data_IF_972963732326
#
_entry.id   IF_972963732326
#
_cell.length_a   1.000
_cell.length_b   1.000
_cell.length_c   1.000
_cell.angle_alpha   90.00
_cell.angle_beta   90.00
_cell.angle_gamma   90.00
#
_symmetry.space_group_name_H-M   'P 1'
#
loop_
_entity.id
_entity.type
_entity.pdbx_description
1 polymer ?
#
# COMPACT_ATOMS: atom_id res chain seq x y z
N UNK A 1 30.54 14.91 -31.34
CA UNK A 1 30.03 15.58 -30.39
C UNK A 1 29.26 13.71 -29.78
N UNK A 2 28.95 12.99 -30.93
CA UNK A 2 28.67 11.56 -30.39
C UNK A 2 29.41 10.73 -29.58
N UNK A 3 30.77 11.17 -29.62
CA UNK A 3 31.47 10.35 -28.53
C UNK A 3 31.45 10.25 -27.57
N UNK A 4 31.06 11.88 -26.79
CA UNK A 4 31.51 12.68 -25.73
C UNK A 4 30.45 12.23 -24.99
N UNK A 5 28.87 12.08 -25.86
CA UNK A 5 27.94 11.67 -25.18
C UNK A 5 27.65 10.12 -24.41
N UNK A 6 28.34 9.35 -25.86
CA UNK A 6 28.49 7.60 -26.07
C UNK A 6 29.44 7.72 -24.42
N UNK A 7 30.36 8.39 -24.60
CA UNK A 7 31.57 8.23 -23.53
C UNK A 7 30.41 8.21 -21.88
N UNK A 8 30.27 9.25 -21.64
CA UNK A 8 29.30 9.65 -20.65
C UNK A 8 28.54 8.86 -20.19
N UNK A 9 27.01 8.07 -21.45
CA UNK A 9 26.14 7.07 -21.00
C UNK A 9 27.09 5.78 -20.57
N UNK A 10 28.30 4.92 -20.98
CA UNK A 10 28.51 4.35 -21.07
C UNK A 10 29.21 4.62 -19.65
N UNK A 11 30.32 4.85 -19.12
CA UNK A 11 30.28 5.85 -18.05
C UNK A 11 29.94 5.69 -17.27
N UNK A 12 28.39 6.28 -17.13
CA UNK A 12 27.68 6.31 -15.99
C UNK A 12 27.07 4.90 -15.76
N UNK A 13 26.70 4.16 -17.18
CA UNK A 13 25.49 2.68 -16.76
C UNK A 13 26.29 1.59 -16.19
N UNK A 14 28.47 2.12 -16.49
CA UNK A 14 28.84 0.82 -15.85
C UNK A 14 28.65 1.08 -14.17
N UNK A 15 29.11 1.90 -13.91
CA UNK A 15 28.67 2.11 -11.80
C UNK A 15 27.60 2.02 -11.80
N UNK A 16 26.19 2.43 -12.57
CA UNK A 16 25.10 2.43 -12.07
C UNK A 16 24.68 0.57 -11.92
N UNK A 17 25.13 -0.37 -13.58
CA UNK A 17 24.81 -1.97 -13.02
C UNK A 17 25.71 -2.41 -11.32
N UNK A 18 26.62 -2.08 -11.21
CA UNK A 18 27.57 -2.35 -10.07
C UNK A 18 27.03 -2.08 -8.58
N UNK A 19 26.22 -0.68 -9.17
CA UNK A 19 25.81 -0.58 -7.46
C UNK A 19 24.42 -1.22 -7.49
N UNK A 20 23.77 -1.75 -8.41
CA UNK A 20 22.44 -2.25 -8.54
C UNK A 20 22.79 -3.54 -8.07
N UNK A 21 23.75 -4.35 -8.89
CA UNK A 21 23.76 -5.45 -8.07
C UNK A 21 24.22 -5.83 -7.02
N UNK A 22 25.03 -4.83 -6.57
CA UNK A 22 25.64 -4.42 -5.12
C UNK A 22 24.58 -4.81 -3.86
N UNK A 23 23.43 -3.46 -4.16
CA UNK A 23 22.47 -3.40 -3.55
C UNK A 23 21.17 -4.46 -3.57
N UNK A 24 20.92 -5.30 -4.78
CA UNK A 24 20.60 -6.58 -4.75
C UNK A 24 21.07 -7.47 -4.27
N UNK A 25 22.13 -7.81 -3.91
CA UNK A 25 22.77 -8.44 -3.08
C UNK A 25 22.69 -8.79 -1.84
N UNK A 26 22.70 -7.39 -1.02
CA UNK A 26 22.79 -6.32 0.15
C UNK A 26 20.98 -6.79 0.53
N UNK A 27 20.01 -6.92 -0.14
CA UNK A 27 18.52 -7.00 -0.11
C UNK A 27 19.14 -8.34 0.25
N UNK A 28 19.15 -8.87 -0.80
CA UNK A 28 19.02 -10.63 -0.33
C UNK A 28 19.64 -10.94 0.57
N UNK A 29 20.55 -10.96 0.85
CA UNK A 29 21.28 -11.19 2.69
C UNK A 29 20.64 -10.69 3.47
N UNK A 30 20.10 -9.31 3.62
CA UNK A 30 19.25 -9.08 5.08
C UNK A 30 17.48 -9.76 5.22
N UNK A 31 17.29 -10.41 3.71
CA UNK A 31 16.06 -10.69 3.62
C UNK A 31 16.34 -12.63 3.89
N UNK A 32 17.27 -13.00 3.68
CA UNK A 32 17.79 -14.68 4.05
C UNK A 32 18.25 -14.45 5.80
N UNK A 33 18.79 -13.06 6.58
CA UNK A 33 18.79 -13.16 7.75
C UNK A 33 17.70 -12.84 8.32
N UNK A 34 16.74 -11.99 7.85
CA UNK A 34 15.41 -11.85 8.73
C UNK A 34 14.30 -13.06 8.40
N UNK A 35 14.42 -14.08 7.55
CA UNK A 35 14.05 -15.13 7.61
C UNK A 35 14.27 -16.20 7.46
N UNK A 36 15.44 -16.67 7.89
CA UNK A 36 16.18 -17.31 8.20
C UNK A 36 15.22 -18.84 9.12
N UNK A 37 14.77 -18.36 10.07
CA UNK A 37 14.06 -19.26 10.74
C UNK A 37 12.69 -19.91 10.04
N UNK A 38 12.03 -19.08 9.15
CA UNK A 38 10.82 -19.63 8.12
C UNK A 38 11.51 -20.39 7.13
N UNK A 39 12.33 -20.12 6.75
CA UNK A 39 12.71 -20.62 5.64
C UNK A 39 13.66 -22.51 6.16
N UNK A 40 14.59 -22.45 7.28
CA UNK A 40 14.77 -23.55 7.64
C UNK A 40 13.94 -24.46 8.14
N UNK A 41 12.22 -23.80 8.57
CA UNK A 41 10.97 -24.59 8.86
C UNK A 41 10.63 -25.19 7.60
N UNK A 42 10.67 -24.62 6.64
CA UNK A 42 9.95 -25.25 5.75
C UNK A 42 10.64 -26.12 4.66
N UNK A 43 11.43 -27.08 4.78
CA UNK A 43 11.83 -28.13 3.87
C UNK A 43 12.29 -27.79 2.60
N UNK A 44 12.43 -26.71 2.39
CA UNK A 44 12.13 -25.62 0.59
C UNK A 44 13.22 -26.40 -0.24
N UNK A 45 12.89 -26.91 -1.63
CA UNK A 45 14.23 -27.29 -1.97
C UNK A 45 14.86 -26.39 -2.82
N UNK A 46 16.27 -26.16 -2.87
CA UNK A 46 16.96 -25.11 -3.73
C UNK A 46 16.14 -24.34 -4.76
N UNK A 47 15.49 -24.77 -5.75
CA UNK A 47 15.04 -24.39 -6.29
C UNK A 47 13.88 -23.54 -6.69
N UNK A 48 12.86 -23.56 -5.61
CA UNK A 48 12.12 -22.80 -4.90
C UNK A 48 12.74 -21.54 -4.47
N UNK A 49 13.99 -21.21 -4.15
CA UNK A 49 14.63 -19.86 -3.70
C UNK A 49 14.65 -18.99 -4.90
N UNK A 50 15.38 -19.78 -6.09
CA UNK A 50 15.53 -18.78 -7.31
C UNK A 50 13.94 -18.14 -7.98
N UNK A 51 13.05 -19.07 -7.87
CA UNK A 51 11.73 -18.77 -8.06
C UNK A 51 10.94 -17.73 -6.91
N UNK A 52 11.21 -17.46 -5.74
CA UNK A 52 10.32 -16.68 -4.97
C UNK A 52 11.05 -15.45 -5.07
N UNK A 53 12.93 -15.31 -5.33
CA UNK A 53 13.25 -14.15 -5.31
C UNK A 53 13.44 -13.54 -7.03
N UNK A 54 12.97 -14.24 -7.24
CA UNK A 54 12.38 -14.17 -8.90
C UNK A 54 11.27 -13.22 -8.94
N UNK A 55 10.41 -13.61 -8.00
CA UNK A 55 8.79 -12.59 -7.99
C UNK A 55 9.46 -11.61 -7.26
N UNK A 56 10.48 -11.55 -6.58
CA UNK A 56 10.37 -10.21 -5.52
C UNK A 56 11.25 -9.30 -6.10
N UNK A 57 12.15 -9.69 -7.27
CA UNK A 57 12.95 -8.48 -8.08
C UNK A 57 12.53 -7.32 -8.46
N UNK A 58 11.15 -7.33 -9.14
CA UNK A 58 10.96 -6.08 -8.99
C UNK A 58 10.15 -5.20 -8.14
N UNK A 59 10.16 -5.53 -7.29
CA UNK A 59 9.90 -4.87 -5.29
C UNK A 59 10.97 -4.75 -5.02
N UNK A 60 12.25 -5.18 -5.55
CA UNK A 60 13.30 -4.82 -4.55
C UNK A 60 13.80 -3.82 -5.58
N UNK A 61 13.76 -3.50 -6.75
CA UNK A 61 13.96 -2.65 -8.02
C UNK A 61 13.71 -1.70 -7.60
N UNK A 62 12.11 -1.62 -7.33
CA UNK A 62 11.57 0.16 -7.00
C UNK A 62 12.07 0.78 -5.64
N UNK A 63 13.41 -0.54 -4.54
CA UNK A 63 13.42 0.66 -3.09
C UNK A 63 14.90 0.66 -3.94
N UNK A 64 16.02 0.14 -4.77
CA UNK A 64 17.06 0.06 -5.12
C UNK A 64 17.39 0.67 -6.01
N UNK A 65 16.55 0.87 -6.96
CA UNK A 65 17.07 2.26 -8.38
C UNK A 65 17.71 3.34 -8.39
N UNK A 66 16.67 3.88 -7.03
CA UNK A 66 16.81 5.63 -6.76
C UNK A 66 18.45 5.95 -6.42
N UNK A 67 18.11 4.69 -4.91
CA UNK A 67 20.07 4.73 -4.10
C UNK A 67 20.92 4.62 -5.31
N UNK A 68 20.73 3.09 -6.24
CA UNK A 68 22.10 2.99 -6.73
C UNK A 68 22.23 4.19 -8.31
N UNK A 69 21.34 4.75 -8.69
CA UNK A 69 21.45 5.90 -9.73
C UNK A 69 22.03 6.93 -8.77
N UNK A 70 21.51 7.20 -7.64
CA UNK A 70 22.53 8.62 -7.34
C UNK A 70 23.63 8.09 -6.74
N UNK A 71 24.33 7.02 -6.72
CA UNK A 71 25.66 6.82 -6.52
C UNK A 71 26.70 6.82 -7.45
N UNK A 72 25.78 5.96 -8.11
CA UNK A 72 26.36 6.19 -9.94
C UNK A 72 26.94 7.65 -10.20
N UNK A 73 25.65 8.60 -10.42
CA UNK A 73 26.10 9.54 -10.41
C UNK A 73 27.09 10.35 -10.22
N UNK A 74 27.42 9.90 -8.92
CA UNK A 74 28.17 10.61 -7.83
C UNK A 74 29.68 9.77 -7.87
N UNK A 75 29.89 8.82 -8.16
CA UNK A 75 30.91 8.14 -8.97
C UNK A 75 31.20 8.55 -10.03
N UNK A 76 30.81 8.40 -10.87
CA UNK A 76 31.18 9.36 -12.19
C UNK A 76 31.78 10.29 -12.23
N UNK A 77 30.77 11.49 -11.14
CA UNK A 77 31.58 12.58 -11.19
C UNK A 77 32.98 12.95 -10.75
N UNK A 78 32.97 12.03 -9.65
CA UNK A 78 34.14 12.06 -8.91
C UNK A 78 35.17 11.27 -9.74
N UNK A 79 34.82 10.70 -10.24
CA UNK A 79 35.79 10.16 -11.40
C UNK A 79 36.50 10.82 -12.24
N UNK A 80 35.56 11.58 -13.26
CA UNK A 80 36.08 12.38 -14.24
C UNK A 80 36.62 13.65 -13.45
N UNK A 81 35.99 14.13 -12.31
CA UNK A 81 36.81 15.42 -11.46
C UNK A 81 38.23 14.67 -10.99
N UNK A 82 38.87 13.76 -10.35
CA UNK A 82 40.09 12.94 -10.51
C UNK A 82 41.03 12.84 -11.26
N UNK A 83 40.35 12.83 -12.79
CA UNK A 83 41.72 12.88 -13.88
C UNK A 83 41.42 13.83 -14.38
N UNK A 84 41.23 14.75 -13.88
CA UNK A 84 40.97 15.93 -14.55
C UNK A 84 39.98 16.13 -16.00
N UNK A 85 39.25 15.27 -16.30
CA UNK A 85 38.72 14.94 -17.60
C UNK A 85 37.31 16.19 -17.54
N UNK A 86 36.82 16.01 -16.57
CA UNK A 86 35.23 17.67 -16.15
C UNK A 86 36.26 18.72 -16.29
N UNK A 87 37.35 19.01 -16.08
CA UNK A 87 38.17 20.32 -16.08
C UNK A 87 38.23 20.47 -17.57
N UNK A 88 38.96 19.64 -18.41
CA UNK A 88 39.56 19.77 -19.90
C UNK A 88 38.33 19.85 -20.68
N UNK A 89 36.97 18.90 -20.33
CA UNK A 89 35.86 18.97 -21.30
C UNK A 89 35.34 20.72 -21.02
N UNK A 90 35.26 21.33 -20.10
CA UNK A 90 35.12 23.02 -19.59
C UNK A 90 36.25 23.49 -20.69
N UNK A 91 37.38 23.12 -20.25
CA UNK A 91 38.17 24.46 -21.02
C UNK A 91 38.15 24.20 -22.67
N UNK A 92 37.59 23.01 -22.95
CA UNK A 92 37.38 22.51 -24.44
C UNK A 92 36.10 23.33 -25.04
N UNK A 93 35.58 24.23 -24.25
CA UNK A 93 34.16 24.91 -24.26
C UNK A 93 32.84 24.76 -23.90
N UNK A 94 32.97 22.77 -23.82
CA UNK A 94 31.81 22.58 -23.28
C UNK A 94 31.10 23.12 -22.00
N UNK A 95 29.89 23.44 -22.44
CA UNK A 95 29.04 23.99 -21.09
C UNK A 95 28.42 22.97 -19.98
N UNK A 96 28.34 23.08 -18.99
CA UNK A 96 28.77 22.17 -17.56
C UNK A 96 26.67 21.54 -18.52
N UNK A 97 26.20 22.45 -18.66
CA UNK A 97 24.79 22.26 -18.74
C UNK A 97 24.71 20.82 -19.74
N UNK A 98 25.64 20.58 -20.65
CA UNK A 98 25.88 19.68 -21.85
C UNK A 98 26.16 18.68 -21.17
N UNK A 99 27.23 18.66 -20.32
CA UNK A 99 27.67 17.60 -19.34
C UNK A 99 26.90 16.70 -18.75
N UNK A 100 25.97 17.13 -17.61
CA UNK A 100 24.45 16.63 -17.53
C UNK A 100 23.02 16.52 -18.38
N UNK A 101 23.17 16.51 -19.64
CA UNK A 101 22.14 15.72 -20.56
C UNK A 101 22.18 14.31 -20.71
N UNK A 102 23.01 13.27 -20.80
CA UNK A 102 23.47 12.22 -20.59
C UNK A 102 23.00 11.68 -19.16
N UNK A 103 22.86 12.45 -17.95
CA UNK A 103 22.61 12.32 -16.18
C UNK A 103 20.74 12.59 -16.80
N UNK A 104 20.62 13.67 -17.23
CA UNK A 104 19.40 13.59 -17.07
C UNK A 104 18.15 12.37 -17.74
N UNK A 105 19.09 12.02 -19.33
CA UNK A 105 18.37 10.98 -20.27
C UNK A 105 17.98 9.80 -19.47
N UNK A 106 19.29 9.30 -18.49
CA UNK A 106 18.97 8.09 -17.97
C UNK A 106 18.36 8.36 -16.55
N UNK A 107 18.39 9.37 -16.31
CA UNK A 107 17.01 10.11 -15.09
C UNK A 107 16.03 9.55 -15.43
N UNK A 108 15.75 9.84 -16.69
CA UNK A 108 14.05 9.52 -17.37
C UNK A 108 13.78 8.73 -17.75
N UNK A 109 14.99 7.63 -17.72
CA UNK A 109 14.39 6.90 -18.06
C UNK A 109 14.40 5.80 -16.68
N UNK A 110 15.28 5.93 -16.10
CA UNK A 110 15.27 4.95 -14.44
C UNK A 110 13.68 5.22 -13.76
N UNK A 111 13.36 6.95 -14.00
CA UNK A 111 11.75 7.48 -13.99
C UNK A 111 10.62 6.65 -14.36
N UNK A 112 10.74 6.68 -15.50
CA UNK A 112 10.00 5.49 -16.69
C UNK A 112 9.96 4.01 -16.03
N UNK A 113 11.09 3.70 -15.76
CA UNK A 113 10.90 2.36 -15.39
C UNK A 113 10.48 2.06 -14.12
N UNK A 114 11.19 2.92 -13.44
CA UNK A 114 9.90 2.88 -11.65
C UNK A 114 8.40 3.21 -11.72
N UNK A 115 7.94 4.10 -12.53
CA UNK A 115 6.56 4.11 -12.91
C UNK A 115 6.10 2.52 -13.45
N UNK A 116 6.79 2.00 -14.58
CA UNK A 116 6.32 1.02 -15.26
C UNK A 116 6.17 -0.26 -13.81
N UNK A 117 7.07 -0.22 -13.21
CA UNK A 117 7.32 -1.10 -11.66
C UNK A 117 6.49 -0.76 -10.92
N UNK A 118 5.73 0.18 -10.86
CA UNK A 118 4.59 0.30 -10.01
C UNK A 118 3.36 0.14 -10.12
N UNK A 119 3.55 0.54 -11.84
CA UNK A 119 1.44 0.59 -12.54
C UNK A 119 1.71 -1.11 -12.27
N UNK A 120 2.71 -2.22 -12.84
CA UNK A 120 2.05 -3.17 -13.45
C UNK A 120 2.41 -4.27 -12.02
N UNK A 121 3.19 -3.75 -10.82
CA UNK A 121 3.14 -4.93 -9.83
C UNK A 121 2.48 -4.60 -8.94
N UNK A 122 1.59 -3.47 -8.47
CA UNK A 122 0.76 -3.10 -7.04
C UNK A 122 -0.26 -4.04 -7.71
N UNK A 123 -0.78 -4.37 -8.33
CA UNK A 123 -1.90 -5.31 -8.11
C UNK A 123 -1.70 -6.75 -8.41
N UNK A 124 -0.70 -7.17 -9.45
CA UNK A 124 -0.62 -8.62 -10.06
C UNK A 124 0.27 -9.31 -9.23
N UNK A 125 1.56 -8.47 -8.82
CA UNK A 125 3.03 -9.76 -8.20
C UNK A 125 2.64 -9.75 -6.80
N UNK A 126 1.58 -8.91 -6.10
CA UNK A 126 1.12 -8.99 -4.58
C UNK A 126 0.51 -10.14 -4.11
N UNK A 127 -0.61 -10.22 -5.19
CA UNK A 127 -1.45 -11.41 -5.13
C UNK A 127 -0.63 -13.16 -5.62
N UNK A 128 0.58 -13.05 -6.35
CA UNK A 128 0.70 -13.87 -6.88
C UNK A 128 2.33 -14.32 -5.49
N UNK A 129 2.83 -13.18 -5.20
CA UNK A 129 3.64 -13.34 -3.31
C UNK A 129 2.60 -14.08 -2.33
N UNK A 130 1.30 -13.58 -2.22
CA UNK A 130 0.65 -14.09 -1.12
C UNK A 130 0.54 -15.34 -1.51
N UNK A 131 -0.06 -15.78 -2.49
CA UNK A 131 -0.49 -17.15 -3.00
C UNK A 131 0.42 -17.96 -2.17
N UNK A 132 1.99 -17.51 -2.57
CA UNK A 132 3.27 -18.30 -2.77
C UNK A 132 3.74 -18.68 -0.82
N UNK A 133 3.36 -17.72 -0.80
CA UNK A 133 3.63 -16.91 1.03
C UNK A 133 2.88 -18.12 1.91
N UNK A 134 1.32 -18.35 1.39
CA UNK A 134 0.26 -19.00 2.11
C UNK A 134 0.66 -20.69 1.67
N UNK A 135 1.50 -21.38 0.34
CA UNK A 135 2.01 -22.57 0.12
C UNK A 135 3.05 -22.70 0.86
N UNK A 136 3.72 -22.05 1.52
CA UNK A 136 5.04 -22.26 2.30
C UNK A 136 4.49 -22.85 3.68
N UNK A 137 3.61 -22.03 4.05
CA UNK A 137 3.92 -22.20 5.97
C UNK A 137 2.88 -23.25 6.34
N UNK A 138 2.73 -23.93 5.44
CA UNK A 138 1.16 -25.11 5.45
C UNK A 138 0.10 -23.93 6.36
N UNK A 139 -0.19 -23.51 6.17
CA UNK A 139 -0.82 -21.90 6.73
C UNK A 139 -2.45 -22.21 4.94
N UNK A 140 -3.53 -23.22 5.37
CA UNK A 140 -4.22 -22.85 4.14
C UNK A 140 -4.27 -21.41 4.09
N UNK A 141 -4.32 -20.55 2.62
CA UNK A 141 -3.75 -19.49 2.12
C UNK A 141 -5.81 -18.96 3.12
N UNK A 142 -5.43 -18.39 4.26
CA UNK A 142 -6.17 -17.60 5.17
C UNK A 142 -6.43 -16.61 4.12
N UNK A 143 -7.79 -17.31 3.55
CA UNK A 143 -8.62 -16.56 2.33
C UNK A 143 -9.60 -15.28 2.67
N UNK A 144 -8.58 -14.62 2.35
CA UNK A 144 -8.80 -12.97 2.90
C UNK A 144 -9.65 -12.87 4.08
N UNK A 145 -8.69 -13.59 5.36
CA UNK A 145 -9.11 -13.05 7.01
C UNK A 145 -8.34 -12.19 7.28
N UNK A 146 -9.07 -11.02 7.65
CA UNK A 146 -8.63 -9.71 8.24
C UNK A 146 -8.72 -9.88 9.94
N UNK A 147 -7.67 -9.46 10.36
CA UNK A 147 -8.04 -9.82 11.48
C UNK A 147 -7.90 -7.69 12.27
N UNK A 148 -8.88 -7.38 13.18
CA UNK A 148 -9.12 -6.63 13.63
C UNK A 148 -9.78 -4.98 12.68
N UNK A 149 -10.10 -5.21 12.05
CA UNK A 149 -10.90 -3.96 10.93
C UNK A 149 -11.40 -3.21 11.90
N UNK A 150 -11.05 -2.06 11.19
CA UNK A 150 -11.61 -0.81 11.70
C UNK A 150 -12.45 -0.28 10.04
N UNK A 151 -14.22 -0.14 10.32
CA UNK A 151 -14.55 0.81 8.94
C UNK A 151 -15.40 1.25 9.61
N UNK A 152 -15.41 3.03 8.41
CA UNK A 152 -16.60 3.79 9.25
C UNK A 152 -17.02 4.08 7.56
N UNK A 153 -18.45 4.11 7.87
CA UNK A 153 -19.66 3.79 6.62
C UNK A 153 -19.53 5.92 6.75
N UNK A 154 -19.47 6.42 5.36
CA UNK A 154 -19.82 7.60 4.98
C UNK A 154 -21.18 7.88 5.04
N UNK A 155 -22.04 6.99 4.74
CA UNK A 155 -23.18 7.52 4.08
C UNK A 155 -24.26 7.66 5.42
N UNK A 156 -23.91 6.58 6.17
CA UNK A 156 -25.09 6.38 7.43
C UNK A 156 -24.11 6.82 8.85
N UNK A 157 -23.06 7.03 9.02
CA UNK A 157 -22.42 7.54 10.43
C UNK A 157 -21.65 6.30 10.82
N UNK A 158 -22.15 4.88 10.65
CA UNK A 158 -22.03 3.57 11.12
C UNK A 158 -20.24 3.55 11.02
N UNK A 159 -20.13 2.67 12.49
CA UNK A 159 -18.83 2.28 12.30
C UNK A 159 -18.61 0.77 12.96
N UNK A 160 -17.63 0.15 12.59
CA UNK A 160 -17.48 -1.15 12.22
C UNK A 160 -16.07 -1.46 13.33
N UNK A 161 -16.42 -2.20 14.37
CA UNK A 161 -14.94 -2.81 14.61
C UNK A 161 -15.43 -4.36 14.63
N UNK A 162 -14.49 -4.76 13.71
CA UNK A 162 -14.52 -6.63 13.61
C UNK A 162 -13.29 -7.52 13.91
N UNK A 163 -13.23 -8.06 14.98
CA UNK A 163 -12.05 -8.46 15.31
C UNK A 163 -11.46 -9.67 14.15
N UNK A 164 -12.28 -10.37 13.80
CA UNK A 164 -11.95 -11.40 12.34
C UNK A 164 -13.09 -11.02 11.07
N UNK A 165 -12.96 -11.13 10.15
CA UNK A 165 -13.65 -10.90 8.86
C UNK A 165 -13.10 -11.40 7.57
N UNK A 166 -13.60 -12.87 7.21
CA UNK A 166 -13.43 -13.00 6.01
C UNK A 166 -14.12 -12.96 4.88
N UNK A 167 -13.57 -12.12 3.99
CA UNK A 167 -13.67 -11.73 2.86
C UNK A 167 -14.60 -12.74 1.39
N UNK A 168 -13.50 -13.38 1.63
CA UNK A 168 -14.20 -14.41 0.63
C UNK A 168 -15.37 -15.50 0.97
N UNK A 169 -15.48 -15.98 2.36
CA UNK A 169 -16.58 -16.67 2.76
C UNK A 169 -17.67 -15.64 2.91
N UNK A 170 -17.13 -14.29 2.83
CA UNK A 170 -18.59 -12.90 3.70
C UNK A 170 -19.24 -13.50 5.05
N UNK A 171 -17.84 -13.98 6.07
CA UNK A 171 -18.13 -13.85 7.18
C UNK A 171 -17.68 -13.04 8.26
N UNK A 172 -17.74 -12.86 9.88
CA UNK A 172 -17.01 -12.26 10.71
C UNK A 172 -17.65 -12.83 11.89
N UNK A 173 -16.53 -12.77 12.51
CA UNK A 173 -16.59 -13.25 14.00
C UNK A 173 -15.96 -11.95 14.49
N UNK A 174 -17.22 -11.49 15.68
CA UNK A 174 -17.09 -10.68 16.18
C UNK A 174 -17.05 -9.00 16.12
N UNK A 175 -18.45 -8.78 15.77
CA UNK A 175 -18.43 -7.26 15.35
C UNK A 175 -18.89 -6.22 16.41
N UNK A 176 -18.56 -5.01 16.79
CA UNK A 176 -19.21 -4.40 17.23
C UNK A 176 -19.55 -3.08 16.66
N UNK A 177 -20.38 -2.69 16.21
CA UNK A 177 -21.33 -1.93 15.10
C UNK A 177 -21.51 -0.83 15.90
N UNK A 178 -21.59 0.37 15.92
CA UNK A 178 -21.73 1.70 16.77
C UNK A 178 -22.60 2.68 15.49
N UNK A 179 -23.89 2.72 15.90
CA UNK A 179 -24.38 3.47 14.55
C UNK A 179 -24.35 5.56 15.60
N UNK A 180 -24.25 6.50 14.80
CA UNK A 180 -24.33 7.69 15.35
C UNK A 180 -25.47 8.64 15.18
N UNK A 181 -25.86 9.60 15.99
CA UNK A 181 -27.25 10.10 15.51
C UNK A 181 -26.46 11.44 14.91
N UNK A 182 -27.34 12.06 14.11
CA UNK A 182 -27.17 13.64 13.20
C UNK A 182 -26.08 14.61 14.07
N UNK A 183 -26.50 14.74 15.20
CA UNK A 183 -25.63 15.39 16.40
C UNK A 183 -24.33 15.16 16.25
N UNK A 184 -24.14 13.87 16.14
CA UNK A 184 -22.81 13.03 16.77
C UNK A 184 -23.06 12.64 17.99
N UNK A 185 -23.86 11.72 18.29
CA UNK A 185 -24.18 11.57 19.69
C UNK A 185 -24.12 9.95 19.60
N UNK A 186 -23.68 8.94 20.46
CA UNK A 186 -24.04 7.54 19.89
C UNK A 186 -25.50 7.15 20.22
N UNK A 187 -26.14 6.33 19.00
CA UNK A 187 -27.24 6.26 18.83
C UNK A 187 -27.51 5.37 19.55
N UNK A 188 -26.71 4.11 18.66
CA UNK A 188 -26.74 2.28 19.32
C UNK A 188 -25.88 1.74 18.72
N UNK A 189 -25.25 0.79 19.99
CA UNK A 189 -24.28 -0.03 19.49
C UNK A 189 -24.82 -1.74 20.03
N UNK A 190 -24.47 -1.87 18.41
CA UNK A 190 -24.63 -3.56 18.51
C UNK A 190 -23.18 -4.82 18.85
N UNK A 191 -23.51 -5.53 19.61
CA UNK A 191 -22.52 -6.37 19.91
C UNK A 191 -22.81 -7.81 19.05
N UNK A 192 -22.29 -8.22 18.26
CA UNK A 192 -22.36 -9.32 17.36
C UNK A 192 -21.43 -10.34 17.76
N UNK A 193 -21.23 -11.40 17.79
CA UNK A 193 -21.02 -12.64 17.71
C UNK A 193 -20.37 -13.06 16.47
N UNK A 194 -21.23 -13.38 15.37
CA UNK A 194 -21.36 -14.13 14.14
C UNK A 194 -22.15 -13.21 13.34
N UNK A 195 -21.42 -12.75 12.18
CA UNK A 195 -21.92 -12.26 10.69
C UNK A 195 -21.81 -13.14 9.99
N UNK A 196 -23.00 -13.11 8.54
CA UNK A 196 -22.63 -13.91 7.32
C UNK A 196 -23.56 -13.08 6.79
N UNK A 197 -23.02 -12.78 5.33
CA UNK A 197 -23.51 -11.46 4.25
C UNK A 197 -24.10 -12.38 3.19
N UNK A 198 -25.14 -12.10 2.84
CA UNK A 198 -26.23 -12.86 1.64
C UNK A 198 -27.24 -12.45 1.63
N UNK A 199 -27.44 -12.02 -0.04
CA UNK A 199 -27.99 -11.13 -0.78
C UNK A 199 -27.98 -9.75 -0.55
N UNK A 200 -26.72 -9.16 -0.40
CA UNK A 200 -26.57 -7.47 -0.43
C UNK A 200 -26.74 -7.13 0.82
N UNK A 201 -26.86 -8.21 1.93
CA UNK A 201 -27.55 -7.75 3.68
C UNK A 201 -26.32 -8.60 4.52
N UNK A 202 -26.43 -8.12 5.94
CA UNK A 202 -25.96 -8.98 6.86
C UNK A 202 -26.96 -9.55 7.44
N UNK A 203 -26.50 -10.75 8.31
CA UNK A 203 -27.56 -11.53 8.53
C UNK A 203 -26.36 -11.59 10.06
N UNK A 204 -26.79 -11.04 11.14
CA UNK A 204 -26.19 -11.27 12.36
C UNK A 204 -26.81 -12.21 13.45
N UNK A 205 -26.09 -12.35 14.16
CA UNK A 205 -26.38 -13.92 14.86
C UNK A 205 -25.75 -13.46 16.20
N UNK A 206 -26.76 -13.76 17.49
CA UNK A 206 -26.42 -13.64 18.81
C UNK A 206 -25.81 -12.10 19.18
N UNK A 207 -26.76 -11.06 18.70
CA UNK A 207 -26.90 -10.21 18.67
C UNK A 207 -27.03 -9.58 20.23
N UNK A 208 -26.35 -8.61 21.25
CA UNK A 208 -26.54 -7.50 21.80
C UNK A 208 -26.54 -6.38 21.65
N UNK A 209 -28.02 -5.82 21.69
CA UNK A 209 -27.78 -4.26 21.41
C UNK A 209 -28.48 -3.51 22.05
N UNK A 210 -27.55 -2.94 22.64
CA UNK A 210 -27.37 -1.23 23.59
C UNK A 210 -28.13 -0.12 22.62
N UNK A 211 -28.72 0.81 23.46
CA UNK A 211 -29.85 1.90 22.93
C UNK A 211 -29.11 3.01 23.61
N UNK A 212 -28.79 4.13 23.78
CA UNK A 212 -28.14 4.96 24.12
C UNK A 212 -29.24 6.18 24.14
N UNK A 213 -29.67 6.59 25.46
CA UNK A 213 -30.51 7.59 25.56
C UNK A 213 -29.85 9.47 25.74
N UNK A 214 -30.59 10.51 24.79
CA UNK A 214 -30.47 11.45 25.33
C UNK A 214 -29.83 11.99 26.62
N UNK A 215 -30.09 11.56 27.44
CA UNK A 215 -29.56 11.69 28.60
C UNK A 215 -28.29 10.97 29.20
N UNK A 216 -27.64 10.52 28.27
CA UNK A 216 -26.05 9.89 28.34
C UNK A 216 -26.40 8.47 29.13
N UNK A 217 -27.46 8.05 30.09
CA UNK A 217 -28.10 6.91 29.82
C UNK A 217 -27.76 5.27 29.00
N UNK A 218 -28.04 4.13 29.67
CA UNK A 218 -27.85 2.96 28.55
C UNK A 218 -29.14 2.55 28.68
N UNK A 219 -30.23 2.05 27.81
CA UNK A 219 -31.09 0.89 27.73
C UNK A 219 -30.95 -0.57 28.53
N UNK A 220 -31.85 -0.68 28.89
CA UNK A 220 -31.53 -2.47 29.68
C UNK A 220 -30.98 -3.01 28.04
N UNK A 221 -29.95 -3.92 28.07
CA UNK A 221 -29.12 -4.52 26.73
C UNK A 221 -30.44 -5.68 26.72
N UNK A 222 -31.32 -5.51 24.75
CA UNK A 222 -31.52 -6.52 24.26
C UNK A 222 -30.87 -7.60 23.80
N UNK A 223 -30.82 -8.59 23.64
CA UNK A 223 -30.03 -9.69 23.22
C UNK A 223 -31.10 -10.28 22.26
N UNK A 224 -30.50 -10.71 20.98
CA UNK A 224 -31.53 -10.97 19.75
C UNK A 224 -30.51 -12.15 19.16
N UNK A 225 -31.00 -13.74 19.07
CA UNK A 225 -30.56 -14.32 18.64
C UNK A 225 -30.40 -14.51 17.38
N UNK A 226 -30.82 -13.81 16.24
CA UNK A 226 -30.61 -13.18 14.59
C UNK A 226 -31.47 -11.75 14.58
N UNK A 227 -30.77 -11.08 13.62
CA UNK A 227 -31.17 -9.66 13.48
C UNK A 227 -30.94 -9.57 12.08
N UNK A 228 -31.94 -9.67 11.06
CA UNK A 228 -31.66 -9.55 9.74
C UNK A 228 -31.17 -8.18 9.23
N UNK A 229 -30.05 -7.16 9.25
CA UNK A 229 -29.72 -5.75 9.37
C UNK A 229 -29.81 -5.30 7.62
N UNK A 230 -31.54 -5.54 7.16
CA UNK A 230 -31.35 -4.70 6.20
C UNK A 230 -30.84 -3.63 5.75
N UNK A 231 -29.87 -2.52 6.78
CA UNK A 231 -29.62 -1.66 6.72
C UNK A 231 -28.11 -1.50 6.46
N UNK A 232 -27.67 -3.26 6.69
CA UNK A 232 -26.43 -2.66 6.70
C UNK A 232 -25.72 -3.47 5.53
N UNK A 233 -25.71 -2.81 4.75
CA UNK A 233 -25.44 -2.73 3.32
C UNK A 233 -23.61 -3.30 2.92
N UNK A 234 -22.72 -2.62 3.43
CA UNK A 234 -21.47 -2.87 3.60
C UNK A 234 -20.78 -4.06 2.82
N UNK A 235 -20.23 -4.26 1.66
CA UNK A 235 -19.61 -5.54 1.63
C UNK A 235 -18.16 -5.98 2.37
N UNK A 236 -18.57 -7.31 2.25
CA UNK A 236 -17.17 -7.95 2.86
C UNK A 236 -15.47 -7.10 2.58
N UNK A 237 -15.98 -6.66 1.06
CA UNK A 237 -14.22 -6.26 0.59
C UNK A 237 -14.38 -4.94 0.73
N UNK A 238 -15.05 -4.23 0.58
CA UNK A 238 -15.36 -2.95 1.66
C UNK A 238 -14.91 -2.85 3.11
N UNK A 239 -15.55 -3.47 3.83
CA UNK A 239 -15.10 -3.41 5.52
C UNK A 239 -13.44 -3.74 5.00
N UNK A 240 -12.92 -4.28 4.64
CA UNK A 240 -11.33 -4.73 4.18
C UNK A 240 -10.74 -3.57 3.97
N UNK A 241 -11.25 -2.85 2.95
CA UNK A 241 -9.97 -2.41 2.25
C UNK A 241 -9.79 -1.06 2.76
N UNK A 242 -10.28 -1.03 4.01
CA UNK A 242 -9.89 0.03 5.60
C UNK A 242 -8.53 -0.36 5.98
N UNK A 243 -8.07 -1.47 5.97
CA UNK A 243 -6.75 -2.35 6.52
C UNK A 243 -5.65 -1.87 5.11
N UNK A 244 -6.08 -1.81 3.87
CA UNK A 244 -4.97 -1.54 3.20
C UNK A 244 -4.05 -0.83 3.31
N UNK A 245 -2.70 -0.77 3.77
CA UNK A 245 -1.87 0.70 3.81
C UNK A 245 -2.23 1.11 2.33
N UNK A 246 -2.07 2.93 2.63
CA UNK A 246 -1.70 3.82 1.55
C UNK A 246 -1.09 3.33 0.44
N UNK A 247 0.11 2.90 0.70
CA UNK A 247 1.37 2.44 0.23
C UNK A 247 0.99 1.00 -0.78
N UNK A 248 0.45 0.66 -0.60
CA UNK A 248 -0.69 -0.54 -1.01
C UNK A 248 -1.43 -0.67 -2.46
N UNK A 249 -2.32 0.50 -2.10
CA UNK A 249 -2.86 1.00 -3.30
C UNK A 249 -2.41 1.33 -4.59
N UNK A 250 -3.50 0.94 -5.93
CA UNK A 250 -2.77 1.57 -7.19
C UNK A 250 -3.24 3.03 -7.30
N UNK A 251 -2.82 3.79 -7.65
CA UNK A 251 -2.82 5.72 -7.92
C UNK A 251 -4.38 5.34 -8.12
N UNK A 252 -5.20 4.97 -8.92
CA UNK A 252 -6.76 4.78 -9.35
C UNK A 252 -7.61 4.39 -7.90
N UNK A 253 -7.15 3.58 -7.37
CA UNK A 253 -7.79 3.09 -6.63
C UNK A 253 -7.63 3.99 -5.08
N UNK A 254 -6.25 4.92 -4.93
CA UNK A 254 -5.92 5.59 -3.71
C UNK A 254 -6.36 7.12 -3.75
N UNK A 255 -6.54 7.07 -5.32
CA UNK A 255 -7.67 8.36 -5.77
C UNK A 255 -8.69 8.33 -5.87
N UNK A 256 -9.49 6.87 -5.70
CA UNK A 256 -10.74 6.90 -5.10
C UNK A 256 -11.02 6.69 -4.03
N UNK A 257 -10.25 6.22 -3.03
CA UNK A 257 -10.21 5.94 -1.37
C UNK A 257 -10.12 7.50 -0.84
N UNK A 258 -9.01 8.38 -1.57
CA UNK A 258 -8.86 10.08 -1.04
C UNK A 258 -10.19 10.52 -1.09
N UNK A 259 -10.67 10.52 -2.25
CA UNK A 259 -12.31 11.24 -2.22
C UNK A 259 -13.09 10.13 -1.36
N UNK A 260 -13.31 9.74 -1.02
CA UNK A 260 -14.18 9.13 -0.82
C UNK A 260 -14.26 9.03 1.03
N UNK A 261 -12.69 9.26 1.41
CA UNK A 261 -12.70 9.61 2.94
C UNK A 261 -12.66 10.99 3.10
N UNK A 262 -12.47 11.86 2.24
CA UNK A 262 -12.18 13.67 2.41
C UNK A 262 -14.25 13.54 2.22
N UNK A 263 -14.86 12.97 2.07
CA UNK A 263 -16.46 13.30 1.84
C UNK A 263 -17.02 12.54 3.24
N UNK A 264 -16.15 11.89 3.72
CA UNK A 264 -16.80 11.20 5.65
C UNK A 264 -16.25 11.93 6.61
N UNK A 265 -15.47 13.14 6.77
CA UNK A 265 -15.24 13.97 7.60
C UNK A 265 -16.48 15.65 7.81
N UNK A 266 -16.79 15.02 8.60
CA UNK A 266 -18.01 16.36 9.28
C UNK A 266 -17.56 17.48 9.50
N UNK A 267 -16.33 17.65 9.42
CA UNK A 267 -15.35 19.21 9.13
C UNK A 267 -15.04 18.94 7.88
N UNK A 268 -16.01 19.25 7.09
CA UNK A 268 -15.44 20.17 5.80
C UNK A 268 -15.27 21.84 6.36
N UNK A 269 -14.41 22.42 6.65
CA UNK A 269 -14.43 23.64 6.71
C UNK A 269 -15.83 24.43 5.84
N UNK A 270 -16.59 25.11 6.47
CA UNK A 270 -17.45 25.83 5.38
C UNK A 270 -16.91 26.65 4.48
N UNK A 271 -17.30 26.14 3.15
CA UNK A 271 -16.79 26.71 2.15
C UNK A 271 -16.58 28.33 2.11
N UNK A 272 -15.18 29.05 2.58
CA UNK A 272 -15.31 30.81 2.64
C UNK A 272 -15.74 31.20 1.64
N UNK A 273 -16.69 31.45 1.73
CA UNK A 273 -18.13 32.61 0.88
C UNK A 273 -17.30 33.90 0.79
N UNK A 274 -16.30 34.03 -0.48
CA UNK A 274 -15.67 35.08 -0.49
C UNK A 274 -16.60 35.67 -1.70
N UNK A 275 -18.35 35.77 -0.80
CA UNK A 275 -19.10 37.09 -1.23
C UNK A 275 -18.79 38.39 -0.76
N UNK A 276 -17.78 38.92 -0.68
CA UNK A 276 -18.01 40.58 -0.44
C UNK A 276 -16.96 40.85 -1.92
N UNK A 277 -17.72 41.10 -3.03
CA UNK A 277 -17.44 42.09 -3.97
C UNK A 277 -18.21 42.96 -3.70
N UNK A 278 -17.76 44.22 -3.83
CA UNK A 278 -18.04 45.84 -4.00
C UNK A 278 -19.06 46.34 -3.47
N UNK A 279 -19.11 47.24 -2.21
CA UNK A 279 -19.61 48.80 -2.56
C UNK A 279 -18.83 49.52 -2.19
#
# INVERSE_FOLDING_TARGET
MKRLDRYLLISLLQPFFFCLVTFFSLWIIIDLFNNIQDLISAQAPPWFFIQYYGIQIPRIAQTVLPPAFFLSCVYLLAYMSSRRELVATMAAGVSLARIFVPFLAVSLLVAALQYFLYFDLTPSSRQRLSNLESKMKNIPARADVYDRVLYKNPSNGTMWFLTEVNATEGTFRQAEILSIDELGRDKEKLFVARGTYKNGYWDLYNVRKVIFRPDGTTGPPVDLDQLDALTLTESPQQLVATRRKPEEYGWADLHAFTHAKYRASPTAWPPTTSNIIHA
#
